data_IF_691261397913
#
_entry.id   IF_691261397913
#
_cell.length_a   1.000
_cell.length_b   1.000
_cell.length_c   1.000
_cell.angle_alpha   90.00
_cell.angle_beta   90.00
_cell.angle_gamma   90.00
#
_symmetry.space_group_name_H-M   'P 1'
#
loop_
_entity.id
_entity.type
_entity.pdbx_description
1 polymer ?
#
# COMPACT_ATOMS: atom_id res chain seq x y z
N UNK A 1 -4.61 -16.87 5.34
CA UNK A 1 -4.50 -15.63 5.75
C UNK A 1 -6.14 -15.34 6.15
N UNK A 2 -6.62 -14.89 7.36
CA UNK A 2 -7.78 -14.57 8.08
C UNK A 2 -8.68 -13.65 7.22
N UNK A 3 -10.11 -13.56 7.29
CA UNK A 3 -10.49 -12.34 6.63
C UNK A 3 -10.12 -11.16 7.58
N UNK A 4 -10.04 -10.84 8.78
CA UNK A 4 -9.71 -9.89 8.89
C UNK A 4 -8.16 -9.52 8.20
N UNK A 5 -6.76 -10.76 8.87
CA UNK A 5 -5.98 -10.19 7.91
C UNK A 5 -5.71 -9.20 6.44
N UNK A 6 -7.46 -10.23 5.69
CA UNK A 6 -7.52 -9.48 3.97
C UNK A 6 -7.75 -8.15 4.61
N UNK A 7 -9.00 -7.87 5.47
CA UNK A 7 -9.31 -6.24 5.62
C UNK A 7 -8.71 -5.70 5.91
N UNK A 8 -7.73 -5.57 6.84
CA UNK A 8 -6.40 -5.65 7.42
C UNK A 8 -5.67 -4.66 6.00
N UNK A 9 -5.08 -6.21 4.74
CA UNK A 9 -4.21 -5.50 4.06
C UNK A 9 -4.67 -4.53 3.20
N UNK A 10 -6.29 -4.70 3.22
CA UNK A 10 -6.74 -3.77 2.09
C UNK A 10 -7.65 -2.67 2.48
N UNK A 11 -7.25 -2.36 4.19
CA UNK A 11 -7.35 -1.03 4.20
C UNK A 11 -6.03 -0.53 4.42
N UNK A 12 -4.83 -1.12 4.27
CA UNK A 12 -3.60 -0.32 4.65
C UNK A 12 -3.20 0.12 3.12
N UNK A 13 -3.73 -0.70 2.05
CA UNK A 13 -3.51 -0.45 0.53
C UNK A 13 -4.39 0.61 0.31
N UNK A 14 -5.44 0.52 0.54
CA UNK A 14 -6.48 1.91 0.09
C UNK A 14 -6.72 3.27 1.21
N UNK A 15 -5.88 3.13 2.31
CA UNK A 15 -5.62 4.31 2.73
C UNK A 15 -4.31 4.98 2.39
N UNK A 16 -2.98 4.21 1.78
CA UNK A 16 -2.01 4.64 1.21
C UNK A 16 -2.38 5.35 -0.22
N UNK A 17 -3.08 4.60 -1.04
CA UNK A 17 -3.65 5.37 -2.26
C UNK A 17 -4.24 6.79 -2.04
N UNK A 18 -5.09 6.70 -1.29
CA UNK A 18 -5.79 8.18 -1.10
C UNK A 18 -4.89 9.05 -0.46
N UNK A 19 -3.92 8.90 0.31
CA UNK A 19 -2.99 9.81 0.65
C UNK A 19 -2.15 9.98 -0.39
N UNK A 20 -1.66 9.43 -1.45
CA UNK A 20 -0.99 9.72 -2.46
C UNK A 20 -1.70 10.61 -3.35
N UNK A 21 -3.58 10.07 -3.54
CA UNK A 21 -3.78 11.28 -4.31
C UNK A 21 -4.00 12.37 -4.16
N UNK A 22 -4.20 12.57 -2.95
CA UNK A 22 -4.20 13.44 -2.48
C UNK A 22 -2.77 14.64 -2.45
N UNK A 23 -1.81 14.14 -2.14
CA UNK A 23 -0.21 14.57 -2.17
C UNK A 23 -0.45 15.20 -3.95
N UNK A 24 -0.61 14.43 -4.44
CA UNK A 24 -0.78 14.74 -6.41
C UNK A 24 -1.57 15.66 -6.52
N UNK A 25 -3.10 15.66 -5.92
CA UNK A 25 -3.85 16.41 -5.79
C UNK A 25 -3.55 17.97 -5.81
N UNK A 26 -3.08 17.97 -4.08
CA UNK A 26 -2.89 19.53 -3.63
C UNK A 26 -1.45 20.17 -3.98
N UNK A 27 -0.88 19.36 -4.04
CA UNK A 27 0.74 19.82 -5.05
C UNK A 27 1.15 20.50 -3.55
N UNK A 28 1.22 19.81 -2.79
CA UNK A 28 2.00 20.22 -1.23
C UNK A 28 3.09 21.10 -1.13
N UNK A 29 3.12 22.34 -0.56
CA UNK A 29 4.67 23.36 -0.38
C UNK A 29 5.64 22.37 0.18
N UNK A 30 6.80 22.00 -0.28
CA UNK A 30 8.23 21.22 0.21
C UNK A 30 7.97 19.51 -0.40
N UNK A 31 9.26 19.32 0.47
CA UNK A 31 9.45 17.46 -0.61
C UNK A 31 8.49 16.56 0.34
N UNK A 32 7.06 16.94 1.29
CA UNK A 32 6.70 15.87 1.53
C UNK A 32 6.18 14.48 1.06
N UNK A 33 5.49 14.67 -0.45
CA UNK A 33 5.18 13.61 -1.12
C UNK A 33 6.37 12.55 -1.37
N UNK A 34 7.41 13.22 -1.92
CA UNK A 34 8.68 12.30 -1.78
C UNK A 34 9.86 11.60 -0.45
N UNK A 35 9.33 12.23 0.54
CA UNK A 35 9.24 11.59 1.81
C UNK A 35 8.36 10.69 1.92
N UNK A 36 6.87 10.94 1.79
CA UNK A 36 6.14 9.68 1.73
C UNK A 36 5.99 8.54 1.44
N UNK A 37 6.69 9.02 0.10
CA UNK A 37 6.65 7.99 -0.91
C UNK A 37 8.04 6.94 -0.55
N UNK A 38 9.20 7.30 -0.18
CA UNK A 38 10.54 6.79 0.01
C UNK A 38 10.04 6.23 1.61
N UNK A 39 9.41 6.65 2.47
CA UNK A 39 8.90 5.60 3.34
C UNK A 39 7.96 4.71 3.48
N UNK A 40 6.97 4.76 2.43
CA UNK A 40 6.15 3.49 1.82
C UNK A 40 7.12 2.38 0.99
N UNK A 41 8.12 2.86 0.55
CA UNK A 41 9.05 1.75 -0.66
C UNK A 41 9.99 1.30 0.57
N UNK A 42 10.33 1.58 2.32
CA UNK A 42 10.96 1.26 2.93
C UNK A 42 10.05 0.46 3.57
N UNK A 43 8.87 0.65 4.65
CA UNK A 43 7.79 0.06 5.15
C UNK A 43 7.09 -0.91 4.49
N UNK A 44 8.05 -2.66 3.94
CA UNK A 44 7.67 -3.50 3.71
C UNK A 44 6.37 -3.93 2.70
N UNK A 45 6.06 -2.78 1.51
CA UNK A 45 4.94 -3.48 0.56
C UNK A 45 5.67 -3.64 -0.42
N UNK A 46 6.52 -3.33 -0.44
CA UNK A 46 7.84 -4.86 -1.37
C UNK A 46 7.45 -5.93 -1.09
N UNK A 47 7.79 -6.34 0.27
CA UNK A 47 7.80 -8.28 0.50
C UNK A 47 6.31 -8.21 0.43
N UNK A 48 5.39 -7.34 1.01
CA UNK A 48 3.43 -7.73 1.44
C UNK A 48 3.25 -8.18 -0.35
N UNK A 49 3.65 -7.08 -1.69
CA UNK A 49 2.94 -7.31 -2.42
C UNK A 49 3.92 -8.25 -3.35
N UNK A 50 5.16 -8.81 -3.23
CA UNK A 50 6.16 -10.23 -3.27
C UNK A 50 5.07 -11.21 -2.70
N UNK A 51 4.75 -10.94 -1.67
CA UNK A 51 4.07 -12.51 -1.16
C UNK A 51 2.94 -12.47 -1.64
N UNK A 52 1.80 -11.34 -2.21
CA UNK A 52 0.91 -11.64 -2.78
C UNK A 52 0.80 -12.16 -4.28
N UNK A 53 1.86 -12.20 -4.87
CA UNK A 53 2.26 -12.31 -6.26
C UNK A 53 2.64 -14.01 -6.56
N UNK A 54 3.23 -14.44 -5.60
CA UNK A 54 4.20 -15.78 -5.08
C UNK A 54 3.11 -16.86 -4.65
N UNK A 55 1.70 -16.55 -4.01
CA UNK A 55 0.91 -17.04 -3.98
C UNK A 55 -0.49 -17.36 -4.65
N UNK A 56 -0.44 -17.59 -5.87
CA UNK A 56 -1.87 -17.84 -6.63
C UNK A 56 -2.65 -18.76 -6.44
N UNK A 57 -2.19 -19.65 -5.73
CA UNK A 57 -3.08 -20.69 -4.76
C UNK A 57 -4.22 -20.51 -4.43
N UNK A 58 -4.47 -19.08 -3.50
CA UNK A 58 -5.68 -18.92 -2.93
C UNK A 58 -6.69 -18.24 -3.36
N UNK A 59 -6.73 -18.01 -4.58
CA UNK A 59 -7.93 -17.75 -5.66
C UNK A 59 -8.26 -19.04 -6.49
N UNK A 60 -8.04 -20.32 -6.00
CA UNK A 60 -9.30 -20.91 -6.09
C UNK A 60 -10.67 -21.00 -5.67
N UNK A 61 -11.89 -20.14 -6.06
CA UNK A 61 -13.07 -20.70 -5.51
C UNK A 61 -13.58 -22.03 -5.64
#
# INVERSE_FOLDING_TARGET
MSIAEKLGFLFEVGFNIGILADIQHQKYPNNFGDLYLRDLQQLKLPKQVKRMVQNPSNYQL
#
